data_IF_389092307596
#
_entry.id   IF_389092307596
#
_cell.length_a   1.000
_cell.length_b   1.000
_cell.length_c   1.000
_cell.angle_alpha   90.00
_cell.angle_beta   90.00
_cell.angle_gamma   90.00
#
_symmetry.space_group_name_H-M   'P 1'
#
loop_
_entity.id
_entity.type
_entity.pdbx_description
1 polymer ?
#
# COMPACT_ATOMS: atom_id res chain seq x y z
N UNK A 1 7.64 6.66 30.22
CA UNK A 1 7.19 7.77 28.87
C UNK A 1 7.60 7.48 27.80
N UNK A 2 7.67 6.63 27.33
CA UNK A 2 8.80 6.57 25.99
C UNK A 2 8.90 5.30 25.21
N UNK A 3 7.85 5.29 24.68
CA UNK A 3 8.15 4.37 23.27
C UNK A 3 7.57 4.15 21.90
N UNK A 4 7.45 5.39 21.03
CA UNK A 4 7.66 6.36 20.16
C UNK A 4 8.62 6.36 19.53
N UNK A 5 10.10 5.87 19.82
CA UNK A 5 10.84 6.27 18.92
C UNK A 5 11.21 4.21 18.02
N UNK A 6 11.27 4.48 17.19
CA UNK A 6 11.69 3.40 16.30
C UNK A 6 12.99 3.41 15.62
N UNK A 7 13.65 2.29 15.28
CA UNK A 7 14.61 2.58 14.45
C UNK A 7 14.07 2.58 13.16
N UNK A 8 15.52 3.49 12.28
CA UNK A 8 14.71 3.51 10.70
C UNK A 8 14.33 2.23 10.16
N UNK A 9 13.64 2.97 9.14
CA UNK A 9 13.28 1.14 8.24
C UNK A 9 14.59 0.46 7.68
N UNK A 10 13.91 -0.93 7.09
CA UNK A 10 15.26 -0.95 6.22
C UNK A 10 15.22 -0.51 4.51
N UNK A 11 16.22 -0.39 4.25
CA UNK A 11 16.07 0.14 2.47
C UNK A 11 15.80 -1.39 2.16
N UNK A 12 14.96 -1.23 0.93
CA UNK A 12 14.24 -2.43 0.68
C UNK A 12 15.05 -1.79 -1.07
N UNK A 13 15.99 -2.17 -0.89
CA UNK A 13 16.62 -1.96 -2.25
C UNK A 13 16.57 -2.84 -3.38
N UNK A 14 15.44 -1.46 -4.16
CA UNK A 14 14.91 -2.21 -5.02
C UNK A 14 14.57 -0.68 -5.92
N UNK A 15 14.10 -0.93 -7.14
CA UNK A 15 12.92 -0.15 -8.04
C UNK A 15 11.50 -0.63 -7.95
N UNK A 16 11.12 -1.43 -6.46
CA UNK A 16 9.82 -1.98 -6.59
C UNK A 16 8.92 -1.06 -7.10
N UNK A 17 8.07 -1.43 -8.39
CA UNK A 17 7.12 -0.68 -9.09
C UNK A 17 6.19 -0.37 -8.21
N UNK A 18 5.59 1.00 -7.66
CA UNK A 18 3.96 1.06 -7.01
C UNK A 18 3.42 0.14 -7.73
N UNK A 19 2.47 -0.02 -6.79
CA UNK A 19 1.02 -0.31 -7.74
C UNK A 19 -0.29 0.81 -7.02
N UNK A 20 -1.10 0.94 -8.30
CA UNK A 20 -2.18 1.82 -7.42
C UNK A 20 -2.60 1.02 -6.31
N UNK A 21 -3.08 1.75 -5.38
CA UNK A 21 -3.88 1.38 -3.80
C UNK A 21 -2.94 0.44 -2.65
N UNK A 22 -1.52 0.71 -3.32
CA UNK A 22 -0.41 0.00 -2.33
C UNK A 22 0.23 1.22 -1.39
N UNK A 23 0.37 0.55 -0.22
CA UNK A 23 0.00 1.46 1.41
C UNK A 23 1.94 1.81 1.08
N UNK A 24 1.99 2.97 1.23
CA UNK A 24 3.38 3.94 0.86
C UNK A 24 3.83 5.17 2.21
N UNK A 25 5.30 5.15 2.13
CA UNK A 25 5.21 6.36 3.07
C UNK A 25 5.56 7.33 2.11
N UNK A 26 5.16 8.27 2.10
CA UNK A 26 5.61 9.91 1.17
C UNK A 26 6.54 11.46 2.42
N UNK A 27 7.45 11.60 1.92
CA UNK A 27 8.38 12.29 2.18
C UNK A 27 8.12 13.54 1.80
N UNK A 28 7.63 14.76 2.69
CA UNK A 28 7.02 15.75 2.55
C UNK A 28 7.26 16.56 3.69
N UNK A 29 7.92 17.92 3.60
CA UNK A 29 7.71 18.88 5.12
C UNK A 29 8.96 18.23 5.82
N UNK A 30 9.91 17.33 5.57
CA UNK A 30 10.91 17.13 6.54
C UNK A 30 10.56 15.56 7.59
N UNK A 31 8.90 15.25 6.97
CA UNK A 31 8.17 14.21 7.56
C UNK A 31 7.80 12.84 6.63
N UNK A 32 8.07 12.04 7.45
CA UNK A 32 6.91 10.69 6.31
C UNK A 32 5.65 10.69 6.61
N UNK A 33 4.77 10.99 5.69
CA UNK A 33 3.57 10.90 5.74
C UNK A 33 2.79 9.41 5.04
N UNK A 34 2.13 8.53 5.89
CA UNK A 34 1.50 7.46 5.70
C UNK A 34 -0.35 7.75 4.38
N UNK A 35 0.35 7.19 3.44
CA UNK A 35 -0.80 6.95 2.58
C UNK A 35 -0.89 6.03 1.61
N UNK A 36 -1.47 5.89 0.36
CA UNK A 36 -1.89 5.26 -0.70
C UNK A 36 -1.76 5.48 -1.66
N UNK A 37 -1.02 4.95 -2.91
CA UNK A 37 -0.90 5.56 -4.24
C UNK A 37 -1.78 5.63 -5.07
N UNK A 38 -2.70 6.74 -5.47
CA UNK A 38 -3.98 7.24 -6.25
C UNK A 38 -3.32 6.97 -7.70
N UNK A 39 -2.51 7.46 -8.25
CA UNK A 39 -2.25 7.02 -9.28
C UNK A 39 -0.71 6.99 -9.94
N UNK A 40 -0.14 6.77 -10.55
CA UNK A 40 0.63 6.66 -11.29
C UNK A 40 1.25 7.59 -12.52
N UNK A 41 2.20 8.53 -12.55
CA UNK A 41 2.00 9.14 -14.10
C UNK A 41 2.66 8.52 -15.15
N UNK A 42 2.00 8.45 -16.42
CA UNK A 42 2.30 7.47 -17.25
C UNK A 42 3.76 7.73 -18.34
N UNK A 43 4.66 6.81 -18.66
CA UNK A 43 5.93 6.73 -19.60
C UNK A 43 6.50 6.54 -18.66
N UNK A 44 7.29 7.20 -17.47
CA UNK A 44 8.53 7.29 -17.15
C UNK A 44 8.30 6.86 -15.28
N UNK A 45 7.05 6.76 -15.23
CA UNK A 45 7.13 6.14 -13.41
C UNK A 45 7.13 7.15 -12.40
N UNK A 46 8.02 8.48 -12.89
CA UNK A 46 9.01 9.11 -11.94
C UNK A 46 8.11 10.13 -10.88
N UNK A 47 6.55 10.15 -10.76
CA UNK A 47 6.31 10.75 -10.05
C UNK A 47 4.75 10.08 -9.92
N UNK A 48 4.32 10.05 -8.33
CA UNK A 48 3.27 9.18 -8.17
C UNK A 48 1.93 10.42 -6.94
N UNK A 49 1.23 10.27 -7.52
CA UNK A 49 0.12 10.61 -6.55
C UNK A 49 -0.53 9.59 -5.56
N UNK A 50 0.45 10.09 -3.87
CA UNK A 50 -0.50 9.44 -3.36
C UNK A 50 -1.30 9.85 -2.56
N UNK A 51 -2.27 9.72 -1.87
CA UNK A 51 -3.32 10.45 -1.32
C UNK A 51 -3.14 10.09 0.42
N UNK A 52 -3.35 10.24 1.20
CA UNK A 52 -2.65 10.61 2.88
C UNK A 52 -3.87 10.03 3.37
N UNK A 53 -3.32 9.44 4.53
CA UNK A 53 -4.35 8.50 5.65
C UNK A 53 -5.05 9.21 6.45
N UNK A 54 -4.13 10.43 6.81
CA UNK A 54 -4.43 11.73 8.07
C UNK A 54 -5.63 12.74 7.48
N UNK A 55 -5.62 13.39 6.16
CA UNK A 55 -6.18 14.29 5.82
C UNK A 55 -6.84 14.16 4.33
N UNK A 56 -6.77 13.13 4.17
CA UNK A 56 -7.59 12.86 2.33
C UNK A 56 -6.79 13.64 1.42
N UNK A 57 -5.46 13.98 1.67
CA UNK A 57 -5.11 14.80 0.60
C UNK A 57 -4.55 14.27 -0.33
N UNK A 58 -4.35 14.73 -1.60
CA UNK A 58 -3.11 14.19 -2.44
C UNK A 58 -2.04 14.67 -2.39
N UNK A 59 -1.12 14.05 -2.36
CA UNK A 59 0.44 14.78 -2.89
C UNK A 59 1.40 14.04 -4.45
N UNK A 60 1.58 14.90 -4.65
CA UNK A 60 2.71 14.53 -5.88
C UNK A 60 3.81 14.34 -5.69
N UNK A 61 4.43 13.72 -5.09
CA UNK A 61 6.05 12.88 -5.18
C UNK A 61 6.79 12.26 -6.08
N UNK A 62 7.87 12.78 -6.08
CA UNK A 62 8.74 12.06 -7.02
C UNK A 62 9.22 10.29 -6.50
N UNK A 63 8.77 9.56 -7.23
CA UNK A 63 9.14 8.09 -6.78
C UNK A 63 10.04 7.76 -5.87
N UNK A 64 11.68 8.54 -5.77
CA UNK A 64 12.43 8.56 -4.82
C UNK A 64 12.07 8.59 -3.59
N UNK A 65 11.04 9.43 -3.20
CA UNK A 65 10.46 10.04 -1.85
C UNK A 65 9.56 9.16 -1.52
N UNK A 66 9.42 7.59 -2.45
CA UNK A 66 8.21 7.31 -1.13
C UNK A 66 9.56 5.94 -1.13
N UNK A 67 8.54 5.46 0.21
CA UNK A 67 9.24 4.18 0.68
C UNK A 67 7.57 3.51 0.59
N UNK A 68 8.03 2.26 0.80
CA UNK A 68 7.36 0.79 1.13
C UNK A 68 6.67 0.83 2.72
N UNK A 69 5.79 1.15 3.11
CA UNK A 69 5.33 1.48 4.41
C UNK A 69 5.19 0.25 4.76
N UNK A 70 5.99 0.08 6.04
CA UNK A 70 6.34 -0.84 7.29
C UNK A 70 5.71 -0.64 8.45
N UNK A 71 5.00 -1.53 9.33
CA UNK A 71 4.84 -0.75 10.87
C UNK A 71 6.22 -1.48 11.27
N UNK A 72 5.52 -1.25 12.59
CA UNK A 72 6.56 -1.09 13.76
C UNK A 72 5.78 -2.45 14.73
N UNK A 73 6.70 -3.65 14.90
CA UNK A 73 5.49 -4.49 16.15
C UNK A 73 6.97 -5.32 16.85
N UNK A 74 6.35 -5.24 17.91
CA UNK A 74 7.58 -6.16 18.96
C UNK A 74 9.16 -6.28 18.79
N UNK A 75 9.22 -5.11 18.23
CA UNK A 75 10.56 -4.70 17.84
C UNK A 75 11.40 -5.04 16.49
N UNK A 76 10.59 -5.47 15.86
CA UNK A 76 10.80 -5.51 14.09
C UNK A 76 9.92 -5.03 13.11
N UNK A 77 10.30 -4.78 11.82
CA UNK A 77 9.74 -3.98 10.87
C UNK A 77 9.16 -5.38 10.27
N UNK A 78 7.81 -5.12 10.04
CA UNK A 78 6.30 -5.93 9.03
C UNK A 78 5.64 -5.18 8.21
N UNK A 79 5.46 -5.65 6.82
CA UNK A 79 4.44 -6.01 6.13
C UNK A 79 3.23 -5.20 6.69
N UNK A 80 2.77 -4.19 5.86
CA UNK A 80 1.25 -3.64 6.34
C UNK A 80 -0.09 -4.84 6.53
N UNK A 81 -0.82 -5.16 7.38
CA UNK A 81 -1.67 -5.94 7.34
C UNK A 81 -2.47 -5.94 6.13
N UNK A 82 -2.81 -6.63 4.95
CA UNK A 82 -3.78 -6.67 3.66
C UNK A 82 -4.81 -5.65 4.11
N UNK A 83 -5.16 -4.44 3.16
CA UNK A 83 -6.27 -3.43 3.48
C UNK A 83 -7.50 -4.73 3.74
N UNK A 84 -8.23 -4.66 4.90
CA UNK A 84 -9.48 -5.56 4.86
C UNK A 84 -10.25 -5.32 3.10
N UNK A 85 -9.77 -6.55 2.38
CA UNK A 85 -10.62 -6.51 1.30
C UNK A 85 -11.82 -7.15 2.07
N UNK A 86 -13.53 -6.52 1.28
CA UNK A 86 -14.28 -7.11 1.41
C UNK A 86 -14.30 -8.64 1.86
N UNK A 87 -14.53 -9.44 2.10
CA UNK A 87 -14.20 -11.14 1.99
C UNK A 87 -15.24 -11.24 0.81
N UNK A 88 -14.52 -11.84 0.09
CA UNK A 88 -15.45 -12.60 -1.02
C UNK A 88 -17.03 -13.18 -0.31
N UNK A 89 -18.52 -12.73 -0.70
CA UNK A 89 -19.03 -13.31 0.25
C UNK A 89 -18.91 -15.01 -1.29
N UNK A 90 -18.89 -15.56 -0.16
CA UNK A 90 -18.72 -17.13 0.05
C UNK A 90 -19.69 -17.32 -1.40
N UNK A 91 -19.48 -17.59 -2.95
CA UNK A 91 -20.51 -18.27 -3.45
C UNK A 91 -20.35 -19.39 -3.12
N UNK A 92 -21.99 -19.88 -2.68
CA UNK A 92 -22.11 -21.17 -2.23
C UNK A 92 -22.41 -21.94 -3.82
N UNK A 93 -21.66 -22.88 -4.31
CA UNK A 93 -21.44 -23.75 -5.46
C UNK A 93 -22.89 -24.48 -4.91
N UNK A 94 -23.80 -23.84 -5.85
CA UNK A 94 -25.40 -24.83 -6.26
C UNK A 94 -24.78 -25.51 -7.51
N UNK A 95 -24.42 -26.91 -7.60
CA UNK A 95 -23.99 -27.76 -8.49
C UNK A 95 -25.88 -27.89 -9.22
N UNK A 96 -25.70 -27.29 -10.29
CA UNK A 96 -26.94 -27.86 -11.26
C UNK A 96 -26.34 -28.39 -12.48
N UNK A 97 -26.55 -30.10 -12.61
CA UNK A 97 -26.29 -31.13 -13.42
C UNK A 97 -27.46 -31.03 -14.19
N UNK A 98 -27.49 -30.28 -15.17
CA UNK A 98 -28.26 -30.51 -16.30
C UNK A 98 -26.83 -31.09 -17.59
N UNK A 99 -27.56 -32.41 -17.81
CA UNK A 99 -26.89 -33.29 -19.20
C UNK A 99 -28.18 -33.77 -20.13
N UNK A 100 -28.42 -32.90 -21.06
CA UNK A 100 -29.39 -32.77 -21.88
C UNK A 100 -29.36 -34.70 -22.76
N UNK A 101 -30.68 -34.76 -23.00
CA UNK A 101 -31.04 -35.69 -23.93
C UNK A 101 -30.33 -36.12 -25.28
N UNK A 102 -30.17 -37.60 -25.66
CA UNK A 102 -29.79 -37.90 -26.95
C UNK A 102 -31.10 -39.61 -26.90
#
# INVERSE_FOLDING_TARGET
MEELVRPPPPTVTGHSNYAVSQKVDAYEDGAWWVGRVSRIDGEDCLHCHVRLDISGNELNVPFYRLRHHLDWRDGHWVPPAPSRAPRPRSLSATSSKNQLIS
#
